data_IF_942509539342
#
_entry.id   IF_942509539342
#
_cell.length_a   1.000
_cell.length_b   1.000
_cell.length_c   1.000
_cell.angle_alpha   90.00
_cell.angle_beta   90.00
_cell.angle_gamma   90.00
#
_symmetry.space_group_name_H-M   'P 1'
#
loop_
_entity.id
_entity.type
_entity.pdbx_description
1 polymer ?
#
# COMPACT_ATOMS: atom_id res chain seq x y z
N UNK A 1 46.23 -5.48 -41.17
CA UNK A 1 45.98 -4.14 -40.73
C UNK A 1 44.53 -4.07 -39.70
N UNK A 2 44.20 -3.11 -38.72
CA UNK A 2 42.59 -3.20 -38.15
C UNK A 2 41.80 -2.03 -38.70
N UNK A 3 40.73 -1.73 -39.20
CA UNK A 3 39.74 -1.24 -39.29
C UNK A 3 39.36 -0.38 -38.20
N UNK A 4 39.37 0.73 -38.23
CA UNK A 4 39.11 1.80 -37.35
C UNK A 4 38.45 2.78 -37.28
N UNK A 5 37.50 2.04 -38.20
CA UNK A 5 36.26 3.68 -38.54
C UNK A 5 34.78 3.57 -38.25
N UNK A 6 34.32 3.10 -37.01
CA UNK A 6 33.08 3.02 -36.25
C UNK A 6 33.73 3.25 -35.04
N UNK A 7 33.47 3.94 -34.44
CA UNK A 7 33.55 4.88 -32.93
C UNK A 7 32.90 5.93 -32.62
N UNK A 8 33.27 6.73 -34.02
CA UNK A 8 32.41 8.36 -33.66
C UNK A 8 31.12 8.32 -34.07
N UNK A 9 30.17 7.80 -34.85
CA UNK A 9 29.12 7.45 -35.12
C UNK A 9 28.62 7.30 -33.80
N UNK A 10 28.92 6.43 -32.68
CA UNK A 10 27.92 6.46 -31.86
C UNK A 10 28.11 7.03 -30.65
N UNK A 11 29.42 7.55 -30.58
CA UNK A 11 29.40 8.72 -29.25
C UNK A 11 28.73 9.85 -30.22
N UNK A 12 28.57 10.09 -31.29
CA UNK A 12 27.82 11.08 -31.45
C UNK A 12 25.88 10.80 -31.42
N UNK A 13 25.73 9.52 -31.70
CA UNK A 13 24.14 9.49 -30.99
C UNK A 13 24.03 9.09 -29.90
N UNK A 14 24.76 8.77 -29.17
CA UNK A 14 25.04 9.05 -27.53
C UNK A 14 24.70 10.34 -27.08
N UNK A 15 25.47 11.56 -27.62
CA UNK A 15 25.37 12.67 -26.93
C UNK A 15 24.23 13.02 -27.55
N UNK A 16 23.40 12.77 -28.51
CA UNK A 16 22.14 13.51 -29.09
C UNK A 16 20.95 12.86 -28.05
N UNK A 17 21.09 11.37 -27.74
CA UNK A 17 20.13 10.83 -26.80
C UNK A 17 20.26 11.34 -25.24
N UNK A 18 21.44 11.71 -24.88
CA UNK A 18 21.80 12.38 -23.46
C UNK A 18 21.60 14.20 -23.31
N UNK A 19 21.46 14.91 -24.77
CA UNK A 19 20.66 15.90 -24.77
C UNK A 19 19.25 16.24 -24.64
N UNK A 20 18.64 15.08 -25.28
CA UNK A 20 17.19 14.87 -25.32
C UNK A 20 16.80 14.35 -23.90
N UNK A 21 17.59 13.68 -23.26
CA UNK A 21 17.43 13.08 -22.10
C UNK A 21 16.70 14.66 -21.07
N UNK A 22 18.31 15.40 -21.18
CA UNK A 22 18.39 16.70 -20.34
C UNK A 22 17.45 18.08 -20.49
N UNK A 23 16.25 17.54 -21.77
CA UNK A 23 15.69 18.47 -22.57
C UNK A 23 14.45 18.35 -22.21
N UNK A 24 13.77 17.37 -21.79
CA UNK A 24 12.17 16.68 -21.36
C UNK A 24 12.57 17.67 -19.92
N UNK A 25 11.26 18.62 -20.13
CA UNK A 25 11.02 19.27 -18.82
C UNK A 25 10.32 17.93 -17.78
N UNK A 26 10.60 18.20 -16.85
CA UNK A 26 9.95 17.13 -15.73
C UNK A 26 8.64 18.13 -15.63
N UNK A 27 7.91 16.66 -16.30
CA UNK A 27 6.22 17.15 -15.83
C UNK A 27 6.02 17.25 -14.53
N UNK A 28 5.64 18.20 -14.03
CA UNK A 28 5.48 18.62 -12.41
C UNK A 28 3.92 18.23 -12.49
N UNK A 29 3.44 17.97 -11.89
CA UNK A 29 1.80 17.93 -11.85
C UNK A 29 1.34 19.04 -11.70
N UNK A 30 0.41 19.31 -12.74
CA UNK A 30 -0.47 20.71 -12.95
C UNK A 30 -1.08 21.31 -11.70
N UNK A 31 -0.87 21.97 -11.10
CA UNK A 31 -1.57 22.71 -9.99
C UNK A 31 -2.96 23.25 -10.15
N UNK A 32 -3.07 23.59 -11.25
CA UNK A 32 -4.59 24.03 -11.81
C UNK A 32 -5.72 22.86 -12.25
N UNK A 33 -5.20 21.62 -12.17
CA UNK A 33 -6.06 20.25 -12.06
C UNK A 33 -7.25 20.49 -11.12
N UNK A 34 -8.10 21.01 -11.41
CA UNK A 34 -9.69 21.10 -10.76
C UNK A 34 -9.63 19.99 -9.91
N UNK A 35 -10.15 19.69 -8.52
CA UNK A 35 -10.38 18.52 -8.03
C UNK A 35 -11.56 17.90 -8.47
N UNK A 36 -12.33 18.28 -9.25
CA UNK A 36 -13.47 17.46 -10.17
C UNK A 36 -12.41 16.51 -10.87
N UNK A 37 -11.25 16.50 -11.25
CA UNK A 37 -10.97 15.19 -11.92
C UNK A 37 -9.99 13.92 -11.02
N UNK A 38 -10.40 13.93 -10.08
CA UNK A 38 -9.82 12.84 -8.98
C UNK A 38 -10.58 11.77 -9.58
N UNK A 39 -10.26 10.81 -9.99
CA UNK A 39 -10.76 9.40 -10.40
C UNK A 39 -11.26 8.74 -8.80
N UNK A 40 -12.14 8.68 -8.52
CA UNK A 40 -12.82 8.35 -6.89
C UNK A 40 -13.01 6.84 -7.02
N UNK A 41 -12.46 5.80 -7.00
CA UNK A 41 -12.27 4.71 -6.59
C UNK A 41 -13.42 4.21 -5.23
N UNK A 42 -14.81 3.81 -5.32
CA UNK A 42 -15.53 3.07 -4.16
C UNK A 42 -15.27 2.01 -4.38
N UNK A 43 -14.62 1.41 -3.14
CA UNK A 43 -14.96 -0.17 -2.95
C UNK A 43 -16.01 -0.57 -1.98
N UNK A 44 -16.77 -1.52 -2.05
CA UNK A 44 -17.84 -1.94 -1.40
C UNK A 44 -17.59 -3.17 -0.91
N UNK A 45 -18.24 -4.19 -0.29
CA UNK A 45 -18.61 -5.35 -0.17
C UNK A 45 -18.22 -6.71 -1.54
N UNK A 46 -18.70 -6.26 -2.44
CA UNK A 46 -18.33 -6.49 -4.00
C UNK A 46 -17.33 -6.89 -4.52
N UNK A 47 -16.09 -5.81 -3.75
CA UNK A 47 -15.05 -5.61 -3.98
C UNK A 47 -13.80 -6.26 -3.23
N UNK A 48 -14.55 -7.14 -2.33
CA UNK A 48 -13.61 -7.52 -1.14
C UNK A 48 -13.66 -6.83 0.28
N UNK A 49 -14.21 -5.85 0.14
CA UNK A 49 -14.18 -5.62 1.73
C UNK A 49 -15.11 -6.06 2.45
N UNK A 50 -14.72 -6.50 4.02
CA UNK A 50 -15.65 -7.56 4.58
C UNK A 50 -16.81 -6.60 5.05
N UNK A 51 -16.88 -5.62 5.25
CA UNK A 51 -17.98 -4.77 5.81
C UNK A 51 -17.52 -3.40 4.73
N UNK A 52 -19.04 -2.60 4.73
CA UNK A 52 -18.48 -1.33 4.50
C UNK A 52 -18.50 -0.36 5.61
N UNK A 53 -18.62 -0.22 6.60
CA UNK A 53 -17.82 0.51 8.09
C UNK A 53 -17.12 0.31 8.20
N UNK A 54 -16.14 1.10 7.61
CA UNK A 54 -14.44 0.87 7.95
C UNK A 54 -14.76 2.10 8.97
N UNK A 55 -14.05 1.37 10.55
CA UNK A 55 -13.90 2.34 11.88
C UNK A 55 -12.52 2.89 12.07
N UNK A 56 -11.66 2.99 11.02
CA UNK A 56 -10.04 2.83 11.35
C UNK A 56 -9.25 2.30 10.33
N UNK A 57 -8.44 3.17 9.90
CA UNK A 57 -7.39 2.99 9.05
C UNK A 57 -5.84 3.22 9.49
N UNK A 58 -5.00 2.18 8.37
CA UNK A 58 -3.10 2.76 8.68
C UNK A 58 -2.66 2.33 7.85
N UNK A 59 -1.82 3.07 7.09
CA UNK A 59 -0.80 3.00 6.13
C UNK A 59 0.40 1.78 6.65
N UNK A 60 0.45 1.15 6.44
CA UNK A 60 1.29 0.24 7.36
C UNK A 60 2.93 0.57 6.29
N UNK A 61 4.13 0.78 7.10
CA UNK A 61 5.31 0.78 6.54
C UNK A 61 5.25 0.55 4.69
N UNK A 62 5.38 -1.19 4.66
CA UNK A 62 5.14 -2.08 3.95
C UNK A 62 4.15 -1.67 2.25
N UNK A 63 3.63 -0.33 3.17
CA UNK A 63 2.92 0.39 1.82
C UNK A 63 1.61 -0.41 1.67
N UNK A 64 0.63 -1.31 2.51
CA UNK A 64 -0.74 -1.94 2.76
C UNK A 64 -1.38 -0.96 3.46
N UNK A 65 -2.74 -0.66 2.94
CA UNK A 65 -3.54 -0.15 4.22
C UNK A 65 -4.30 -1.04 4.48
N UNK A 66 -4.28 -0.92 5.96
CA UNK A 66 -5.24 -1.49 6.96
C UNK A 66 -6.04 -1.00 7.37
N UNK A 67 -7.33 -1.51 7.19
CA UNK A 67 -9.16 -1.11 7.46
C UNK A 67 -9.77 -1.90 8.43
N UNK A 68 -9.59 -1.43 9.61
CA UNK A 68 -10.53 -2.17 10.96
C UNK A 68 -12.35 -1.59 10.33
N UNK A 69 -13.00 -3.19 10.87
CA UNK A 69 -14.42 -2.97 10.44
C UNK A 69 -14.82 -3.80 11.38
N UNK A 70 -16.30 -3.71 11.46
CA UNK A 70 -16.81 -5.00 13.09
C UNK A 70 -16.65 -6.41 12.50
N UNK A 71 -16.42 -6.52 11.27
CA UNK A 71 -16.24 -7.95 9.94
C UNK A 71 -15.04 -8.17 10.06
N UNK A 72 -13.83 -7.64 10.83
CA UNK A 72 -12.28 -7.99 10.17
C UNK A 72 -11.66 -7.06 10.02
N UNK A 73 -10.68 -7.48 9.86
CA UNK A 73 -8.94 -6.67 9.40
C UNK A 73 -9.45 -6.41 8.13
N UNK A 74 -9.40 -5.79 7.32
CA UNK A 74 -9.61 -5.78 5.69
C UNK A 74 -7.99 -5.15 5.18
N UNK A 75 -6.78 -5.80 4.64
CA UNK A 75 -5.44 -5.50 4.09
C UNK A 75 -5.73 -4.79 3.02
N UNK A 76 -5.48 -4.05 2.34
CA UNK A 76 -5.30 -3.79 0.82
C UNK A 76 -4.26 -3.23 0.30
N UNK A 77 -3.63 -3.94 -1.24
CA UNK A 77 -2.19 -3.48 -1.51
C UNK A 77 -2.19 -2.78 -2.84
N UNK A 78 -3.34 -2.15 -2.99
CA UNK A 78 -3.55 -1.42 -4.02
C UNK A 78 -4.34 -1.78 -5.25
N UNK A 79 -4.80 -3.89 -5.26
CA UNK A 79 -5.82 -3.97 -6.41
C UNK A 79 -7.02 -5.05 -5.38
N UNK A 80 -6.33 -5.46 -4.63
CA UNK A 80 -6.88 -6.27 -3.83
C UNK A 80 -6.92 -6.47 -2.37
N UNK A 81 -8.21 -6.78 -1.84
CA UNK A 81 -8.53 -6.94 0.18
C UNK A 81 -7.91 -8.19 0.36
N UNK A 82 -7.19 -8.54 1.36
CA UNK A 82 -7.05 -9.85 2.13
C UNK A 82 -7.93 -9.37 3.75
N UNK A 83 -8.45 -10.63 3.40
CA UNK A 83 -9.43 -9.94 4.99
C UNK A 83 -8.92 -11.06 5.96
N UNK A 84 -9.06 -10.87 7.45
CA UNK A 84 -8.48 -11.42 8.54
C UNK A 84 -9.70 -11.57 9.61
N UNK A 85 -9.91 -12.69 9.76
CA UNK A 85 -11.28 -12.67 10.63
C UNK A 85 -10.87 -13.52 12.26
N UNK A 86 -11.34 -13.38 13.27
CA UNK A 86 -11.44 -14.77 13.93
C UNK A 86 -11.45 -15.82 13.66
N UNK A 87 -12.05 -16.01 12.43
CA UNK A 87 -12.15 -17.48 12.44
C UNK A 87 -10.95 -18.30 11.33
N UNK A 88 -10.24 -17.10 10.84
CA UNK A 88 -8.85 -17.67 9.75
C UNK A 88 -7.75 -17.28 10.65
N UNK A 89 -8.11 -16.67 11.62
CA UNK A 89 -6.68 -16.07 12.60
C UNK A 89 -7.86 -15.85 13.81
N UNK A 90 -7.10 -17.01 14.69
CA UNK A 90 -7.79 -17.35 15.95
C UNK A 90 -7.20 -16.15 17.24
N UNK A 91 -6.12 -15.76 17.40
CA UNK A 91 -5.51 -14.88 17.63
C UNK A 91 -6.32 -13.50 17.65
N UNK A 92 -6.97 -12.79 16.97
CA UNK A 92 -7.76 -11.56 16.96
C UNK A 92 -8.55 -11.96 18.11
N UNK A 93 -9.28 -12.97 18.25
CA UNK A 93 -10.38 -13.40 19.30
C UNK A 93 -12.09 -12.72 19.27
N UNK A 94 -11.68 -11.59 17.72
CA UNK A 94 -13.04 -10.71 17.96
C UNK A 94 -12.98 -10.02 16.15
N UNK A 95 -14.12 -10.21 15.61
CA UNK A 95 -13.87 -9.75 14.54
C UNK A 95 -13.86 -7.93 14.35
N UNK A 96 -14.56 -7.56 15.68
CA UNK A 96 -14.91 -5.84 15.69
C UNK A 96 -13.16 -5.46 15.45
N UNK A 97 -12.98 -4.77 14.93
CA UNK A 97 -11.70 -4.23 14.72
C UNK A 97 -12.25 -2.57 15.32
N UNK A 98 -11.38 -2.30 16.72
CA UNK A 98 -11.74 -0.69 17.48
C UNK A 98 -10.32 0.57 16.82
N UNK A 99 -9.07 -0.27 16.95
CA UNK A 99 -7.92 0.53 16.73
C UNK A 99 -7.11 -0.48 16.20
N UNK A 100 -6.07 0.91 15.01
CA UNK A 100 -5.20 -0.22 14.06
C UNK A 100 -3.64 0.91 14.73
N UNK A 101 -2.55 0.30 14.83
CA UNK A 101 -1.62 1.41 15.20
C UNK A 101 -0.24 0.55 14.44
N UNK A 102 0.76 0.97 13.63
CA UNK A 102 1.86 0.06 13.56
C UNK A 102 2.91 1.06 14.43
N UNK A 103 3.82 -0.08 15.31
CA UNK A 103 4.81 0.99 16.07
C UNK A 103 6.09 1.03 15.26
N UNK A 104 7.33 1.33 15.79
CA UNK A 104 8.14 2.03 15.41
C UNK A 104 9.49 0.82 14.53
N UNK A 105 8.99 -0.49 15.37
CA UNK A 105 8.96 -2.00 14.84
C UNK A 105 8.69 -2.59 14.10
N UNK A 106 7.66 -2.40 13.37
CA UNK A 106 7.09 -2.89 12.13
C UNK A 106 5.89 -3.57 12.93
N UNK A 107 5.50 -3.94 14.16
CA UNK A 107 4.20 -4.21 14.26
C UNK A 107 2.92 -3.98 14.29
N UNK A 108 2.21 -4.40 13.83
CA UNK A 108 1.21 -3.81 13.45
C UNK A 108 0.16 -4.29 14.91
N UNK A 109 0.07 -3.36 15.50
CA UNK A 109 -0.71 -3.46 16.88
C UNK A 109 -2.64 -3.17 16.36
N UNK A 110 -3.16 -4.23 16.63
CA UNK A 110 -5.25 -4.88 16.42
C UNK A 110 -5.68 -4.92 17.48
N UNK A 111 -6.16 -3.58 18.10
CA UNK A 111 -7.52 -3.92 19.08
C UNK A 111 -8.47 -3.66 18.80
N UNK A 112 -9.23 -5.04 19.54
CA UNK A 112 -10.40 -5.60 19.89
C UNK A 112 -11.18 -5.51 20.84
N UNK A 113 -12.53 -5.41 21.22
CA UNK A 113 -12.78 -6.25 22.45
C UNK A 113 -12.67 -6.95 23.52
N UNK A 114 -11.85 -7.60 22.89
CA UNK A 114 -11.42 -8.97 23.53
C UNK A 114 -9.75 -8.73 24.03
N UNK A 115 -9.05 -7.46 23.58
CA UNK A 115 -7.78 -7.26 23.55
C UNK A 115 -7.12 -6.89 22.84
N UNK A 116 -5.30 -6.29 22.83
CA UNK A 116 -4.50 -6.51 21.83
C UNK A 116 -3.57 -7.72 20.94
N UNK A 117 -3.67 -7.54 19.64
CA UNK A 117 -3.22 -8.41 18.59
C UNK A 117 -1.98 -7.52 17.96
N UNK A 118 -0.44 -8.32 18.03
CA UNK A 118 0.30 -7.85 17.02
C UNK A 118 0.03 -8.92 15.83
N UNK A 119 0.36 -8.13 14.61
CA UNK A 119 0.79 -9.02 13.48
C UNK A 119 2.25 -8.34 13.25
N UNK A 120 2.97 -9.28 12.94
CA UNK A 120 4.38 -8.75 12.43
C UNK A 120 5.02 -10.44 11.52
N UNK A 121 5.16 -9.85 10.21
CA UNK A 121 6.02 -10.49 9.08
C UNK A 121 5.17 -12.03 9.41
N UNK A 122 3.44 -11.70 9.07
CA UNK A 122 2.81 -12.62 8.58
C UNK A 122 2.66 -13.79 10.09
N UNK A 123 3.24 -13.39 11.42
CA UNK A 123 2.31 -14.49 12.57
C UNK A 123 1.67 -13.14 13.52
N UNK A 124 0.28 -13.29 13.70
CA UNK A 124 -0.42 -13.22 14.77
C UNK A 124 0.06 -13.52 16.18
N UNK A 125 0.16 -12.28 17.32
CA UNK A 125 0.05 -12.80 18.37
C UNK A 125 -1.07 -12.01 19.60
N UNK A 126 -1.72 -12.72 20.17
CA UNK A 126 -2.50 -12.11 20.94
C UNK A 126 -1.78 -12.26 22.35
N UNK A 127 -2.34 -10.20 22.83
CA UNK A 127 -1.89 -10.35 24.13
C UNK A 127 -3.37 -9.79 25.03
N UNK A 128 -3.50 -10.19 26.39
CA UNK A 128 -4.53 -10.51 27.48
C UNK A 128 -3.65 -9.88 29.13
N UNK A 129 -4.50 -8.82 29.45
CA UNK A 129 -3.90 -8.50 30.69
C UNK A 129 -3.99 -9.68 31.88
#
# INVERSE_FOLDING_TARGET
MKKQSCRWGTLSLAMIILYFITVIPAFALDPSKRLDQHTLNIFTTEDGLPQSAVMNLVQTRDGYIGMGTFEGLARYDGEQFTVFTKSTVPELENNSIKALFEDSHGCLWIGTPSGLTCYRQGTFRHFTI
#
